data_IF_453371303284
#
_entry.id   IF_453371303284
#
_cell.length_a   1.000
_cell.length_b   1.000
_cell.length_c   1.000
_cell.angle_alpha   90.00
_cell.angle_beta   90.00
_cell.angle_gamma   90.00
#
_symmetry.space_group_name_H-M   'P 1'
#
loop_
_entity.id
_entity.type
_entity.pdbx_description
1 polymer ?
#
# COMPACT_ATOMS: atom_id res chain seq x y z
N UNK A 1 -11.27 -6.77 -23.42
CA UNK A 1 -10.86 -5.14 -24.22
C UNK A 1 -10.99 -4.77 -23.13
N UNK A 2 -10.98 -4.17 -22.18
CA UNK A 2 -11.24 -2.99 -21.84
C UNK A 2 -9.93 -1.95 -21.13
N UNK A 3 -10.24 -1.02 -21.98
CA UNK A 3 -8.08 -0.51 -21.72
C UNK A 3 -8.62 0.07 -20.48
N UNK A 4 -8.43 0.21 -19.53
CA UNK A 4 -8.13 1.26 -18.29
C UNK A 4 -7.45 2.04 -18.41
N UNK A 5 -6.88 3.29 -19.55
CA UNK A 5 -6.67 4.25 -19.45
C UNK A 5 -6.79 4.96 -18.36
N UNK A 6 -5.58 5.24 -17.73
CA UNK A 6 -5.61 6.28 -16.41
C UNK A 6 -6.18 5.98 -15.21
N UNK A 7 -6.10 4.66 -14.94
CA UNK A 7 -6.15 4.55 -13.21
C UNK A 7 -4.40 4.90 -12.86
N UNK A 8 -4.06 5.71 -12.53
CA UNK A 8 -2.92 6.23 -11.76
C UNK A 8 -2.97 5.54 -10.45
N UNK A 9 -2.01 4.11 -10.05
CA UNK A 9 -1.83 3.84 -8.36
C UNK A 9 -1.38 4.66 -8.17
N UNK A 10 -1.35 5.25 -6.43
CA UNK A 10 -1.01 5.26 -5.63
C UNK A 10 -0.38 5.14 -4.34
N UNK A 11 0.62 4.82 -4.15
CA UNK A 11 0.88 3.90 -2.85
C UNK A 11 1.20 4.70 -1.78
N UNK A 12 1.24 4.75 -0.23
CA UNK A 12 1.28 5.38 0.33
C UNK A 12 1.85 4.80 1.76
N UNK A 13 3.21 5.02 2.09
CA UNK A 13 3.43 4.13 3.29
C UNK A 13 4.49 5.28 4.47
N UNK A 14 3.79 5.37 5.83
CA UNK A 14 4.27 6.45 7.05
C UNK A 14 4.47 5.62 7.96
N UNK A 15 5.39 5.78 8.77
CA UNK A 15 5.33 5.60 10.26
C UNK A 15 4.17 6.17 10.39
N UNK A 16 3.31 5.43 11.40
CA UNK A 16 1.72 5.38 12.44
C UNK A 16 2.24 6.11 13.57
N UNK A 17 3.19 5.48 14.54
CA UNK A 17 4.32 6.74 15.75
C UNK A 17 4.68 8.17 15.51
N UNK A 18 5.08 8.23 14.44
CA UNK A 18 5.60 9.68 13.99
C UNK A 18 4.33 10.58 13.20
N UNK A 19 3.37 9.83 12.70
CA UNK A 19 2.36 10.76 12.03
C UNK A 19 1.66 11.16 13.30
N UNK A 20 1.10 10.08 13.95
CA UNK A 20 -0.35 10.14 15.46
C UNK A 20 0.54 11.42 16.33
N UNK A 21 1.60 11.66 16.32
CA UNK A 21 2.07 12.07 17.73
C UNK A 21 1.24 13.47 18.31
N UNK A 22 0.58 13.92 17.22
CA UNK A 22 0.24 15.52 17.38
C UNK A 22 -1.42 15.77 16.74
N UNK A 23 -1.80 14.55 17.74
CA UNK A 23 -3.22 14.55 17.35
C UNK A 23 -4.20 14.26 16.36
N UNK A 24 -3.60 14.09 14.89
CA UNK A 24 -4.09 13.54 13.43
C UNK A 24 -4.35 12.10 14.02
N UNK A 25 -4.23 11.50 15.08
CA UNK A 25 -4.55 9.78 15.36
C UNK A 25 -6.10 9.35 14.57
N UNK A 26 -7.13 10.54 15.25
CA UNK A 26 -8.57 10.25 14.30
C UNK A 26 -8.70 10.11 13.09
N UNK A 27 -7.93 10.50 12.49
CA UNK A 27 -7.40 10.29 11.02
C UNK A 27 -7.22 8.84 10.38
N UNK A 28 -6.88 8.24 11.66
CA UNK A 28 -6.88 6.30 10.92
C UNK A 28 -8.08 5.59 11.27
N UNK A 29 -8.80 6.25 12.02
CA UNK A 29 -9.89 5.51 12.66
C UNK A 29 -10.76 4.93 11.34
N UNK A 30 -11.06 5.28 10.14
CA UNK A 30 -10.90 4.17 9.12
C UNK A 30 -10.60 3.15 8.56
N UNK A 31 -9.58 3.27 9.05
CA UNK A 31 -8.44 1.95 9.11
C UNK A 31 -8.36 1.21 9.87
N UNK A 32 -8.91 1.42 11.35
CA UNK A 32 -8.85 0.42 12.56
C UNK A 32 -10.25 0.33 12.33
N UNK A 33 -11.26 0.62 11.40
CA UNK A 33 -12.42 -0.06 11.30
C UNK A 33 -11.94 -1.35 10.46
N UNK A 34 -11.72 -0.67 9.23
CA UNK A 34 -11.21 -2.08 8.28
C UNK A 34 -10.91 -2.95 8.88
N UNK A 35 -9.84 -3.09 9.91
CA UNK A 35 -9.09 -3.96 10.53
C UNK A 35 -10.04 -4.59 11.43
N UNK A 36 -11.18 -4.28 11.86
CA UNK A 36 -11.98 -4.75 12.49
C UNK A 36 -13.72 -5.30 12.21
N UNK A 37 -13.49 -5.31 10.51
CA UNK A 37 -13.99 -5.57 9.37
C UNK A 37 -14.69 -4.73 8.35
N UNK A 38 -14.64 -3.89 7.89
CA UNK A 38 -15.51 -2.67 7.48
C UNK A 38 -14.92 -2.71 6.08
N UNK A 39 -15.78 -2.28 5.42
CA UNK A 39 -15.19 -2.35 3.96
C UNK A 39 -13.24 -1.43 4.20
N UNK A 40 -12.67 -1.99 3.20
CA UNK A 40 -11.40 -1.61 2.55
C UNK A 40 -11.35 -0.45 1.22
N UNK A 41 -12.96 -0.07 1.16
CA UNK A 41 -12.87 0.40 -0.23
C UNK A 41 -13.79 1.69 -0.10
N UNK A 42 -13.11 3.06 -0.42
CA UNK A 42 -13.96 4.20 0.19
C UNK A 42 -14.24 4.24 -1.08
N UNK A 43 -15.58 5.41 -1.65
CA UNK A 43 -15.86 5.98 -2.68
C UNK A 43 -15.46 7.72 -2.18
N UNK A 44 -14.53 7.99 -2.97
CA UNK A 44 -14.22 9.32 -3.04
C UNK A 44 -15.08 10.44 -4.43
N UNK A 45 -15.89 11.29 -3.33
CA UNK A 45 -16.96 12.27 -4.45
C UNK A 45 -15.80 12.47 -5.39
N UNK A 46 -16.58 12.62 -6.95
CA UNK A 46 -15.83 12.97 -8.16
C UNK A 46 -14.95 14.57 -8.16
N UNK A 47 -16.06 14.81 -7.20
CA UNK A 47 -15.40 16.87 -7.72
C UNK A 47 -14.21 16.82 -6.83
N UNK A 48 -13.97 15.73 -5.79
CA UNK A 48 -12.61 16.06 -5.33
C UNK A 48 -11.13 14.77 -5.56
N UNK A 49 -11.67 14.48 -6.96
CA UNK A 49 -10.51 13.40 -7.56
C UNK A 49 -9.76 14.22 -7.43
N UNK A 50 -9.32 15.39 -8.34
CA UNK A 50 -8.33 16.27 -9.15
C UNK A 50 -7.72 16.64 -7.93
N UNK A 51 -8.43 17.26 -6.82
CA UNK A 51 -7.40 17.85 -5.74
C UNK A 51 -6.83 16.42 -4.88
N UNK A 52 -7.34 15.41 -5.05
CA UNK A 52 -6.77 14.19 -4.25
C UNK A 52 -5.06 13.72 -5.07
N UNK A 53 -5.43 13.92 -6.21
CA UNK A 53 -4.48 13.94 -7.88
C UNK A 53 -3.17 14.44 -7.53
N UNK A 54 -3.73 15.82 -7.30
CA UNK A 54 -2.68 16.97 -6.91
C UNK A 54 -1.46 16.37 -5.64
N UNK A 55 -2.55 16.46 -4.68
CA UNK A 55 -1.63 16.52 -3.28
C UNK A 55 -0.85 14.90 -3.18
N UNK A 56 -1.62 13.91 -3.67
CA UNK A 56 -0.80 12.22 -4.43
C UNK A 56 0.73 12.95 -5.17
N UNK A 57 0.56 13.71 -6.31
CA UNK A 57 1.32 14.15 -7.13
C UNK A 57 2.53 14.79 -6.57
N UNK A 58 1.85 15.93 -5.67
CA UNK A 58 3.04 16.72 -4.66
C UNK A 58 4.10 15.58 -4.01
N UNK A 59 2.92 14.88 -3.32
CA UNK A 59 3.96 13.80 -2.31
C UNK A 59 4.82 13.01 -3.09
N UNK A 60 4.27 12.39 -4.31
CA UNK A 60 5.62 11.93 -4.96
C UNK A 60 6.39 13.03 -5.49
N UNK A 61 6.70 14.16 -5.66
CA UNK A 61 7.68 14.68 -6.57
C UNK A 61 8.61 15.32 -5.32
N UNK A 62 8.08 15.03 -3.77
CA UNK A 62 8.83 15.73 -2.31
C UNK A 62 10.06 14.50 -2.73
N UNK A 63 9.40 12.97 -2.77
CA UNK A 63 9.95 11.99 -2.64
C UNK A 63 11.27 11.13 -3.58
N UNK A 64 11.25 12.28 -5.12
CA UNK A 64 11.91 12.36 -5.81
C UNK A 64 13.36 13.38 -5.36
N UNK A 65 13.44 14.73 -5.19
CA UNK A 65 14.06 15.33 -4.78
C UNK A 65 15.14 15.10 -3.88
N UNK A 66 16.57 14.98 -4.63
CA UNK A 66 17.63 14.12 -3.69
C UNK A 66 18.01 15.06 -2.15
N UNK A 67 17.31 15.79 -1.50
CA UNK A 67 17.94 16.54 -0.40
C UNK A 67 17.95 15.58 1.05
N UNK A 68 18.92 16.02 1.95
CA UNK A 68 19.10 15.33 3.25
C UNK A 68 17.80 16.00 3.94
N UNK A 69 18.21 15.45 4.72
CA UNK A 69 17.00 15.57 6.05
C UNK A 69 16.67 17.03 6.10
N UNK A 70 15.34 17.42 6.07
CA UNK A 70 14.68 18.49 6.11
C UNK A 70 13.64 18.95 6.93
N UNK A 71 13.37 19.20 8.11
CA UNK A 71 12.69 19.80 8.82
C UNK A 71 11.03 20.18 8.25
N UNK A 72 11.45 21.14 7.26
CA UNK A 72 10.74 21.58 6.60
C UNK A 72 10.26 20.29 5.34
N UNK A 73 10.79 19.63 5.28
CA UNK A 73 10.06 18.73 3.93
C UNK A 73 9.56 17.78 4.79
N UNK A 74 10.07 17.13 6.02
CA UNK A 74 9.44 16.44 6.98
C UNK A 74 7.69 16.77 6.92
N UNK A 75 8.19 18.53 7.62
CA UNK A 75 6.56 18.92 7.77
C UNK A 75 5.25 19.14 6.56
N UNK A 76 5.99 19.73 5.35
CA UNK A 76 5.19 19.34 4.09
C UNK A 76 4.77 18.07 4.07
N UNK A 77 5.49 16.97 3.95
CA UNK A 77 4.91 15.66 3.59
C UNK A 77 4.10 15.15 4.61
N UNK A 78 4.05 15.21 5.73
CA UNK A 78 2.94 15.68 7.08
C UNK A 78 1.96 16.62 6.89
N UNK A 79 1.93 17.08 6.25
CA UNK A 79 0.52 18.33 5.94
C UNK A 79 -0.20 17.51 4.58
N UNK A 80 0.84 16.86 3.73
CA UNK A 80 -0.22 16.81 2.49
C UNK A 80 -0.61 15.22 2.91
N UNK A 81 -0.32 14.43 3.28
CA UNK A 81 -0.35 12.88 4.27
C UNK A 81 -1.75 13.12 5.08
N UNK A 82 -1.91 14.14 5.99
CA UNK A 82 -3.02 14.66 6.70
C UNK A 82 -4.34 15.19 6.01
N UNK A 83 -3.79 15.56 4.90
CA UNK A 83 -4.54 16.15 4.09
C UNK A 83 -5.73 15.07 3.13
N UNK A 84 -4.92 14.13 2.44
CA UNK A 84 -5.49 12.64 2.46
C UNK A 84 -5.90 12.47 3.50
N UNK A 85 -5.71 11.95 4.11
CA UNK A 85 -6.18 11.07 4.74
C UNK A 85 -7.54 11.65 5.60
N UNK A 86 -7.32 13.17 5.99
CA UNK A 86 -8.66 13.77 6.00
C UNK A 86 -10.04 13.85 4.69
N UNK A 87 -9.17 13.79 3.46
CA UNK A 87 -10.28 13.31 2.68
C UNK A 87 -10.96 11.61 2.77
N UNK A 88 -10.44 11.12 2.67
CA UNK A 88 -10.59 8.96 3.22
C UNK A 88 -11.26 9.33 4.51
N UNK A 89 -11.37 10.21 5.58
CA UNK A 89 -12.10 10.05 6.46
C UNK A 89 -14.09 10.98 6.23
N UNK A 90 -13.57 11.83 5.65
CA UNK A 90 -14.62 12.63 4.96
C UNK A 90 -15.80 11.77 4.15
N UNK A 91 -14.72 10.89 3.63
CA UNK A 91 -15.84 9.63 2.80
C UNK A 91 -15.84 8.76 3.36
N UNK A 92 -15.12 7.94 4.24
CA UNK A 92 -15.88 7.41 4.99
C UNK A 92 -17.20 7.31 5.66
N UNK A 93 -16.77 8.72 6.13
CA UNK A 93 -18.29 8.67 7.30
C UNK A 93 -19.17 9.35 6.39
N UNK A 94 -19.08 10.72 5.36
CA UNK A 94 -20.07 10.52 4.19
C UNK A 94 -20.91 9.35 3.61
N UNK A 95 -20.37 8.41 3.58
CA UNK A 95 -20.65 6.54 2.69
C UNK A 95 -22.04 6.08 3.73
N UNK A 96 -22.08 6.30 4.92
CA UNK A 96 -23.52 6.54 5.61
C UNK A 96 -23.59 5.25 6.33
N UNK A 97 -23.87 5.03 7.45
CA UNK A 97 -23.94 3.90 8.04
C UNK A 97 -25.04 2.94 7.33
N UNK A 98 -24.74 1.95 7.10
CA UNK A 98 -25.75 0.69 6.51
C UNK A 98 -26.04 0.76 4.87
N UNK A 99 -24.99 -0.43 4.39
CA UNK A 99 -24.79 -1.72 4.23
C UNK A 99 -23.75 -2.20 3.82
N UNK A 100 -23.29 -3.33 3.98
CA UNK A 100 -23.73 -4.96 4.85
C UNK A 100 -23.20 -5.17 5.86
N UNK A 101 -24.28 -6.09 6.93
CA UNK A 101 -23.86 -6.51 8.07
C UNK A 101 -23.94 -8.12 7.38
N UNK A 102 -22.64 -8.33 6.29
CA UNK A 102 -21.84 -9.42 5.88
C UNK A 102 -21.24 -8.47 4.75
N UNK A 103 -19.58 -8.96 4.84
CA UNK A 103 -18.84 -8.27 4.17
C UNK A 103 -19.23 -8.76 2.61
N UNK A 104 -19.12 -7.43 1.76
CA UNK A 104 -19.01 -7.13 0.63
C UNK A 104 -18.12 -9.01 -0.16
N UNK A 105 -18.32 -9.20 -1.08
CA UNK A 105 -17.55 -10.32 -1.54
C UNK A 105 -15.80 -9.74 -2.08
N UNK A 106 -16.27 -8.33 -1.91
CA UNK A 106 -14.96 -7.81 -2.14
C UNK A 106 -14.16 -7.64 -1.19
N UNK A 107 -14.87 -7.02 -0.18
CA UNK A 107 -14.17 -6.76 1.20
C UNK A 107 -13.22 -8.05 2.14
N UNK A 108 -14.48 -9.27 1.67
CA UNK A 108 -13.74 -10.89 2.11
C UNK A 108 -12.84 -11.19 1.44
N UNK A 109 -13.03 -10.55 0.05
CA UNK A 109 -11.55 -10.87 -0.87
C UNK A 109 -10.46 -10.35 -0.64
N UNK A 110 -10.26 -8.77 -0.39
CA UNK A 110 -8.99 -8.39 -0.28
C UNK A 110 -8.32 -8.85 0.87
N UNK A 111 -9.47 -9.22 2.08
CA UNK A 111 -9.05 -9.68 3.35
C UNK A 111 -8.40 -10.59 3.19
N UNK A 112 -8.90 -11.39 2.34
CA UNK A 112 -8.08 -13.32 1.86
C UNK A 112 -7.02 -12.81 1.98
N UNK A 113 -7.03 -11.54 0.67
CA UNK A 113 -5.75 -11.42 0.20
C UNK A 113 -4.37 -10.95 0.67
N UNK A 114 -5.11 -10.11 1.34
CA UNK A 114 -3.89 -9.27 2.65
C UNK A 114 -3.03 -10.43 3.64
N UNK A 115 -4.00 -11.09 4.04
CA UNK A 115 -3.68 -12.16 5.19
C UNK A 115 -2.88 -13.53 4.55
N UNK A 116 -3.01 -13.92 2.86
CA UNK A 116 -2.59 -14.49 2.59
C UNK A 116 -1.81 -14.62 1.55
N UNK A 117 -1.57 -13.78 1.12
CA UNK A 117 -0.59 -13.19 -0.05
C UNK A 117 0.73 -13.73 -0.03
N UNK A 118 1.39 -13.64 1.22
CA UNK A 118 2.74 -14.11 1.35
C UNK A 118 3.19 -15.12 1.26
N UNK A 119 1.89 -16.08 1.44
CA UNK A 119 2.17 -18.06 0.76
C UNK A 119 1.34 -17.91 -0.87
N UNK A 120 2.01 -19.09 -1.12
CA UNK A 120 1.09 -19.71 -2.52
C UNK A 120 -0.20 -18.98 -2.34
N UNK A 121 -0.55 -18.53 -3.36
CA UNK A 121 -1.85 -17.90 -3.16
C UNK A 121 -2.67 -17.53 -4.64
N UNK A 122 -3.95 -18.86 -5.29
CA UNK A 122 -3.91 -18.44 -6.58
C UNK A 122 -5.28 -17.54 -6.66
N UNK A 123 -6.00 -17.07 -7.68
CA UNK A 123 -7.46 -16.51 -7.48
C UNK A 123 -8.43 -18.30 -7.23
N UNK A 124 -7.94 -18.67 -7.21
CA UNK A 124 -9.13 -19.86 -7.04
C UNK A 124 -9.22 -20.48 -5.89
N UNK A 125 -8.41 -20.02 -4.90
CA UNK A 125 -8.16 -19.99 -3.76
C UNK A 125 -8.67 -18.54 -2.88
N UNK A 126 -8.87 -17.30 -3.75
CA UNK A 126 -9.17 -16.56 -2.99
C UNK A 126 -11.08 -16.63 -3.22
N UNK A 127 -11.52 -16.72 -4.57
CA UNK A 127 -12.38 -17.28 -5.01
C UNK A 127 -13.17 -18.31 -4.11
N UNK A 128 -12.44 -19.37 -3.58
CA UNK A 128 -13.48 -20.46 -3.16
C UNK A 128 -13.52 -20.59 -1.32
N UNK A 129 -12.35 -19.31 -0.77
CA UNK A 129 -12.71 -18.71 0.57
C UNK A 129 -14.18 -17.65 0.74
N UNK A 130 -14.29 -16.85 -0.46
CA UNK A 130 -15.67 -15.99 -0.73
C UNK A 130 -16.92 -17.07 -1.40
N UNK A 131 -16.49 -18.19 -1.81
CA UNK A 131 -17.99 -19.05 -2.00
C UNK A 131 -18.08 -18.29 -3.47
N UNK A 132 -17.07 -18.37 -4.67
CA UNK A 132 -17.74 -17.66 -5.73
C UNK A 132 -16.82 -18.19 -6.82
N UNK A 133 -17.60 -17.98 -8.05
CA UNK A 133 -16.53 -18.18 -9.00
C UNK A 133 -15.29 -17.12 -9.39
N UNK A 134 -14.34 -17.94 -9.73
CA UNK A 134 -13.19 -16.80 -10.15
C UNK A 134 -13.32 -15.69 -10.83
N UNK A 135 -14.37 -16.07 -11.64
CA UNK A 135 -14.85 -14.80 -13.02
C UNK A 135 -15.47 -13.19 -12.03
N UNK A 136 -16.40 -14.18 -11.06
CA UNK A 136 -17.24 -13.36 -10.49
C UNK A 136 -16.19 -12.43 -9.44
N UNK A 137 -15.63 -12.84 -8.66
CA UNK A 137 -14.47 -12.37 -7.97
C UNK A 137 -13.57 -11.24 -8.26
N UNK A 138 -13.21 -11.81 -9.62
CA UNK A 138 -12.53 -11.10 -11.03
C UNK A 138 -13.06 -9.82 -11.41
N UNK A 139 -14.16 -10.05 -11.54
CA UNK A 139 -15.45 -9.24 -12.10
C UNK A 139 -15.30 -7.87 -10.94
N UNK A 140 -15.74 -8.30 -9.82
CA UNK A 140 -16.19 -7.71 -8.31
C UNK A 140 -15.07 -6.95 -8.18
N UNK A 141 -14.15 -7.23 -7.84
CA UNK A 141 -12.87 -6.35 -7.30
C UNK A 141 -12.56 -5.24 -8.28
N UNK A 142 -12.49 -5.72 -9.84
CA UNK A 142 -11.58 -4.70 -10.75
C UNK A 142 -12.96 -3.73 -10.78
N UNK A 143 -14.18 -3.59 -10.52
CA UNK A 143 -15.39 -3.05 -10.70
C UNK A 143 -15.28 -1.97 -9.28
N UNK A 144 -14.61 -2.68 -8.04
CA UNK A 144 -14.59 -1.76 -7.06
C UNK A 144 -13.34 -1.32 -6.95
N UNK A 145 -12.23 -1.66 -7.00
CA UNK A 145 -11.11 -1.32 -6.64
C UNK A 145 -10.28 -0.98 -7.95
N UNK A 146 -10.77 -1.01 -9.19
CA UNK A 146 -9.81 -0.81 -10.87
C UNK A 146 -8.73 -1.98 -10.78
N UNK A 147 -8.81 -3.32 -9.99
CA UNK A 147 -7.64 -4.27 -9.78
C UNK A 147 -8.09 -5.75 -9.84
N UNK A 148 -8.28 -6.50 -10.36
CA UNK A 148 -8.35 -8.31 -10.41
C UNK A 148 -7.52 -8.52 -8.94
N UNK A 149 -8.26 -10.37 -8.54
CA UNK A 149 -7.58 -10.23 -7.60
C UNK A 149 -5.81 -10.91 -7.66
N UNK A 150 -5.22 -10.95 -8.80
CA UNK A 150 -3.57 -11.60 -8.86
C UNK A 150 -3.56 -10.51 -8.61
N UNK A 151 -3.73 -8.97 -9.05
CA UNK A 151 -2.72 -7.63 -9.49
C UNK A 151 -2.83 -7.57 -7.75
N UNK A 152 -4.38 -7.33 -6.66
CA UNK A 152 -3.97 -7.56 -5.73
C UNK A 152 -2.70 -7.94 -4.73
N UNK A 153 -2.90 -9.64 -5.09
CA UNK A 153 -2.06 -10.32 -4.66
C UNK A 153 -0.56 -10.18 -4.98
N UNK A 154 -0.16 -9.73 -5.79
CA UNK A 154 1.03 -8.92 -6.92
C UNK A 154 1.18 -7.67 -5.92
N UNK A 155 0.77 -6.64 -5.70
CA UNK A 155 1.05 -5.84 -5.40
C UNK A 155 0.91 -5.62 -3.56
N UNK A 156 0.57 -6.81 -2.93
CA UNK A 156 1.11 -7.18 -1.52
C UNK A 156 2.02 -7.78 -1.39
N UNK A 157 2.11 -9.17 -1.74
CA UNK A 157 3.55 -9.36 -1.92
C UNK A 157 4.98 -8.32 -2.54
N UNK A 158 4.65 -6.92 -3.44
CA UNK A 158 5.66 -6.65 -3.83
C UNK A 158 5.64 -5.49 -3.03
N UNK A 159 4.99 -4.97 -1.99
CA UNK A 159 4.71 -4.06 -0.95
C UNK A 159 5.53 -4.52 0.14
N UNK A 160 5.40 -5.89 0.51
CA UNK A 160 6.31 -6.35 1.92
C UNK A 160 7.60 -6.93 1.18
N UNK A 161 7.84 -6.72 -0.01
CA UNK A 161 8.93 -7.40 -0.38
C UNK A 161 10.31 -5.36 -0.11
N UNK A 162 9.53 -4.43 -0.67
CA UNK A 162 9.81 -3.38 -0.38
C UNK A 162 9.94 -2.88 0.99
N UNK A 163 9.16 -3.70 1.68
CA UNK A 163 8.97 -3.58 2.97
C UNK A 163 10.31 -4.12 4.23
N UNK A 164 10.87 -5.70 3.26
CA UNK A 164 11.90 -6.28 3.93
C UNK A 164 13.11 -5.80 3.63
N UNK A 165 13.24 -5.40 2.08
CA UNK A 165 14.66 -4.73 1.50
C UNK A 165 14.87 -3.27 2.06
N UNK A 166 13.76 -2.67 3.04
CA UNK A 166 14.37 -1.42 3.65
C UNK A 166 15.01 -2.14 5.10
N UNK A 167 14.09 -2.82 5.59
CA UNK A 167 14.60 -2.86 7.15
C UNK A 167 15.34 -4.53 7.85
N UNK A 168 15.56 -5.04 6.53
CA UNK A 168 16.66 -6.09 6.41
C UNK A 168 17.60 -6.28 5.60
N UNK A 169 18.85 -7.30 6.23
CA UNK A 169 19.91 -7.35 4.96
C UNK A 169 20.15 -8.89 4.59
N UNK A 170 18.44 -9.14 4.25
CA UNK A 170 18.42 -10.66 4.06
C UNK A 170 18.73 -10.73 2.46
N UNK A 171 18.86 -11.81 2.04
CA UNK A 171 19.24 -12.08 0.71
C UNK A 171 18.04 -11.78 -0.35
N UNK A 172 18.13 -11.94 -1.56
CA UNK A 172 17.51 -11.66 -2.24
C UNK A 172 16.20 -12.65 -2.66
N UNK A 173 16.88 -13.66 -2.81
CA UNK A 173 16.60 -15.38 -3.20
C UNK A 173 15.32 -15.50 -1.27
N UNK A 174 16.50 -15.17 -0.14
CA UNK A 174 15.30 -15.30 0.96
C UNK A 174 14.17 -14.42 0.85
N UNK A 175 14.06 -12.96 0.59
CA UNK A 175 12.90 -12.16 0.34
C UNK A 175 12.12 -12.56 -0.37
N UNK A 176 12.62 -13.36 -1.71
CA UNK A 176 11.31 -13.77 -2.74
C UNK A 176 10.39 -15.36 -2.38
N UNK A 177 11.45 -15.77 -0.92
CA UNK A 177 10.59 -17.08 -0.18
C UNK A 177 9.59 -16.64 0.76
N UNK A 178 9.93 -15.36 1.07
CA UNK A 178 8.97 -15.11 2.20
C UNK A 178 8.16 -13.99 1.92
N UNK A 179 7.91 -13.78 0.24
CA UNK A 179 6.93 -13.09 -0.17
C UNK A 179 5.72 -13.83 -1.01
N UNK A 180 6.23 -15.10 -0.92
CA UNK A 180 5.68 -16.77 -1.70
C UNK A 180 5.98 -16.41 -3.40
N UNK A 181 7.34 -16.00 -3.35
CA UNK A 181 7.65 -16.57 -4.80
C UNK A 181 8.49 -18.24 -4.48
N UNK A 182 8.78 -19.11 -5.26
CA UNK A 182 9.45 -20.08 -5.18
C UNK A 182 10.80 -19.73 -6.59
N UNK A 183 9.74 -18.86 -7.29
CA UNK A 183 11.43 -18.74 -8.31
C UNK A 183 11.89 -17.13 -7.89
N UNK A 184 13.44 -16.87 -7.68
CA UNK A 184 13.84 -15.79 -7.40
C UNK A 184 14.24 -15.06 -8.40
N UNK A 185 13.87 -15.59 -9.77
CA UNK A 185 14.24 -14.86 -10.72
C UNK A 185 12.81 -14.39 -11.50
N UNK A 186 12.04 -15.27 -11.41
CA UNK A 186 10.15 -14.64 -11.51
C UNK A 186 10.36 -13.60 -10.63
N UNK A 187 10.52 -13.37 -9.12
CA UNK A 187 9.95 -12.34 -8.30
C UNK A 187 11.25 -11.20 -8.94
N UNK A 188 12.17 -11.24 -8.65
CA UNK A 188 13.20 -10.14 -9.47
C UNK A 188 12.64 -9.34 -10.69
N UNK A 189 12.11 -10.02 -11.85
CA UNK A 189 11.12 -9.48 -12.81
C UNK A 189 10.29 -8.81 -12.26
N UNK A 190 9.62 -9.36 -11.49
CA UNK A 190 8.23 -8.45 -10.95
C UNK A 190 8.27 -7.33 -10.08
N UNK A 191 9.06 -7.39 -9.55
CA UNK A 191 10.08 -6.00 -8.51
C UNK A 191 10.16 -5.48 -9.66
N UNK A 192 11.47 -5.16 -10.64
CA UNK A 192 11.72 -4.20 -11.46
C UNK A 192 10.59 -3.92 -12.28
N UNK A 193 9.62 -4.81 -12.81
CA UNK A 193 8.40 -4.23 -13.65
C UNK A 193 7.51 -3.01 -12.37
N UNK A 194 7.37 -3.43 -11.54
CA UNK A 194 6.33 -2.50 -10.69
C UNK A 194 7.61 -1.27 -9.76
N UNK A 195 8.48 -1.60 -9.35
CA UNK A 195 9.73 -0.61 -9.14
C UNK A 195 10.59 -0.12 -10.08
N UNK A 196 10.73 -0.80 -11.36
CA UNK A 196 11.83 -0.21 -11.95
C UNK A 196 12.84 -0.41 -12.00
N UNK A 197 13.67 -1.19 -10.64
CA UNK A 197 14.53 -1.59 -10.78
C UNK A 197 15.10 -2.74 -9.93
N UNK A 198 15.70 -3.74 -10.07
CA UNK A 198 16.08 -4.97 -9.00
C UNK A 198 16.17 -4.82 -7.98
N UNK A 199 15.81 -5.79 -7.37
CA UNK A 199 15.66 -5.71 -5.98
C UNK A 199 17.03 -5.48 -4.79
N UNK A 200 18.07 -5.98 -5.92
CA UNK A 200 19.74 -5.34 -4.99
C UNK A 200 19.77 -3.60 -5.36
N UNK A 201 19.42 -3.80 -6.40
CA UNK A 201 19.75 -1.94 -7.20
C UNK A 201 18.99 -0.68 -6.38
N UNK A 202 17.35 -1.34 -5.80
CA UNK A 202 16.51 -1.19 -5.36
C UNK A 202 17.23 -0.65 -4.06
N UNK A 203 17.68 -1.67 -3.16
CA UNK A 203 18.21 -1.51 -1.66
C UNK A 203 19.60 -0.70 -1.67
N UNK A 204 20.21 -0.87 -2.63
CA UNK A 204 21.53 -0.18 -2.80
C UNK A 204 21.35 1.48 -2.91
N UNK A 205 20.09 2.09 -3.75
CA UNK A 205 19.91 3.74 -3.54
C UNK A 205 19.29 3.66 -2.28
N UNK A 206 18.90 3.12 -1.52
CA UNK A 206 17.99 3.36 -0.52
C UNK A 206 19.17 3.53 0.60
N UNK A 207 20.08 2.70 0.98
CA UNK A 207 21.26 2.76 1.65
C UNK A 207 21.96 3.85 1.70
N UNK A 208 22.11 4.60 0.49
CA UNK A 208 22.92 5.70 -0.03
C UNK A 208 22.31 6.84 0.50
N UNK A 209 21.58 6.64 0.59
CA UNK A 209 20.69 8.21 2.07
C UNK A 209 21.57 8.26 3.16
N UNK A 210 21.80 9.59 3.79
CA UNK A 210 22.74 10.25 4.82
C UNK A 210 22.38 9.10 5.98
N UNK A 211 23.33 8.43 6.71
CA UNK A 211 23.18 7.82 8.16
C UNK A 211 23.22 8.79 8.92
N UNK A 212 21.98 8.93 9.50
CA UNK A 212 22.10 9.21 11.01
C UNK A 212 23.04 8.65 12.04
N UNK A 213 23.78 8.88 11.52
CA UNK A 213 24.86 8.57 13.05
C UNK A 213 24.33 8.77 14.31
N UNK A 214 24.05 7.39 14.57
CA UNK A 214 23.07 7.73 16.33
C UNK A 214 24.70 7.67 16.97
N UNK A 215 25.45 8.40 17.43
CA UNK A 215 26.50 8.87 18.04
C UNK A 215 26.11 7.76 19.27
N UNK A 216 26.73 6.40 19.47
CA UNK A 216 26.78 5.79 20.73
C UNK A 216 28.05 6.75 21.80
N UNK A 217 27.31 7.88 22.97
CA UNK A 217 27.84 8.16 23.73
C UNK A 217 28.28 7.22 24.65
N UNK A 218 29.60 6.86 24.54
CA UNK A 218 30.09 6.17 25.92
C UNK A 218 30.43 6.74 26.40
N UNK A 219 30.13 7.02 27.90
CA UNK A 219 30.61 8.09 29.21
C UNK A 219 31.92 7.48 29.81
N UNK A 220 32.76 8.02 29.74
CA UNK A 220 33.85 7.06 30.87
C UNK A 220 34.62 9.05 31.86
#
# INVERSE_FOLDING_TARGET
>A
MLETDGLELWGLSFCVPCFASDGSASLLEPFERVRDGASAVVRIPSDRHAYLEGLFRELENLGREPQGPSEALDAIQRSLLTLILAEVDRASSSSGAHRATGGSVVTEALRFIERNCLRPLTLNDVAAAVRRSPTYVTTALTQATGRSAVQWIVSGRMAEAKRLLLHSDEMVDVVAERVGYADATHFIRMFRREYGATPAAWRAAQTRGPRVDHGSGTER
#
